data_IF_652921511046
#
_entry.id   IF_652921511046
#
_cell.length_a   1.000
_cell.length_b   1.000
_cell.length_c   1.000
_cell.angle_alpha   90.00
_cell.angle_beta   90.00
_cell.angle_gamma   90.00
#
_symmetry.space_group_name_H-M   'P 1'
#
loop_
_entity.id
_entity.type
_entity.pdbx_description
1 polymer ?
#
# COMPACT_ATOMS: atom_id res chain seq x y z
N UNK A 1 -23.73 18.36 1.29
CA UNK A 1 -22.54 19.08 0.19
C UNK A 1 -22.97 18.40 -1.10
N UNK A 2 -22.50 16.75 -0.96
CA UNK A 2 -22.53 15.97 -2.18
C UNK A 2 -23.79 15.76 -3.07
N UNK A 3 -25.17 15.68 -2.04
CA UNK A 3 -26.80 15.89 -2.24
C UNK A 3 -26.94 17.29 -3.76
N UNK A 4 -26.01 17.77 -3.50
CA UNK A 4 -26.30 19.56 -3.87
C UNK A 4 -25.87 19.19 -5.05
N UNK A 5 -24.47 18.93 -5.12
CA UNK A 5 -24.09 18.85 -6.26
C UNK A 5 -24.52 17.48 -7.57
N UNK A 6 -24.99 16.00 -6.79
CA UNK A 6 -25.89 15.36 -7.31
C UNK A 6 -27.12 16.13 -8.33
N UNK A 7 -27.90 16.95 -7.34
CA UNK A 7 -29.22 17.31 -8.10
C UNK A 7 -28.84 17.88 -9.04
N UNK A 8 -27.71 18.94 -8.94
CA UNK A 8 -26.91 20.09 -9.55
C UNK A 8 -27.19 19.49 -11.26
N UNK A 9 -26.23 18.35 -11.45
CA UNK A 9 -25.45 17.74 -12.28
C UNK A 9 -27.08 16.82 -12.90
N UNK A 10 -27.39 16.10 -12.15
CA UNK A 10 -28.87 16.09 -12.69
C UNK A 10 -30.07 17.11 -13.26
N UNK A 11 -29.87 18.39 -12.63
CA UNK A 11 -30.91 19.13 -13.69
C UNK A 11 -29.98 19.82 -15.05
N UNK A 12 -28.16 19.53 -15.16
CA UNK A 12 -27.97 20.07 -16.32
C UNK A 12 -28.10 19.15 -17.27
N UNK A 13 -28.14 17.86 -17.36
CA UNK A 13 -28.37 16.79 -17.85
C UNK A 13 -29.84 17.09 -18.40
N UNK A 14 -30.78 17.28 -17.82
CA UNK A 14 -32.03 17.63 -18.03
C UNK A 14 -32.05 18.64 -19.23
N UNK A 15 -31.77 19.49 -18.83
CA UNK A 15 -31.50 20.85 -19.63
C UNK A 15 -31.08 20.89 -20.98
N UNK A 16 -29.76 19.88 -21.24
CA UNK A 16 -29.13 19.66 -22.10
C UNK A 16 -29.84 18.90 -23.01
N UNK A 17 -30.30 17.81 -22.61
CA UNK A 17 -31.32 16.99 -23.96
C UNK A 17 -32.80 17.51 -23.97
N UNK A 18 -33.62 18.52 -22.96
CA UNK A 18 -34.81 19.47 -23.55
C UNK A 18 -34.63 20.27 -24.58
N UNK A 19 -33.11 21.22 -24.81
CA UNK A 19 -33.30 22.04 -25.25
C UNK A 19 -33.33 21.77 -26.76
N UNK A 20 -32.47 21.16 -27.62
CA UNK A 20 -32.40 20.76 -28.56
C UNK A 20 -34.17 20.43 -29.14
N UNK A 21 -34.52 19.47 -28.00
CA UNK A 21 -35.94 19.61 -28.51
C UNK A 21 -37.12 20.69 -28.19
N UNK A 22 -36.50 21.67 -27.85
CA UNK A 22 -37.28 23.01 -27.56
C UNK A 22 -37.08 23.98 -28.73
N UNK A 23 -36.13 23.78 -29.52
CA UNK A 23 -35.78 24.69 -30.94
C UNK A 23 -36.19 24.63 -32.03
N UNK A 24 -36.91 25.22 -32.45
CA UNK A 24 -38.11 25.83 -33.47
C UNK A 24 -36.74 25.47 -34.82
N UNK A 25 -37.47 24.50 -35.39
CA UNK A 25 -36.69 24.19 -36.77
C UNK A 25 -37.46 25.05 -37.68
N UNK A 26 -36.04 26.00 -38.02
CA UNK A 26 -36.24 26.91 -39.03
C UNK A 26 -36.38 26.96 -40.39
N UNK A 27 -36.03 25.55 -41.05
CA UNK A 27 -35.95 25.42 -42.33
C UNK A 27 -37.12 24.88 -43.23
N UNK A 28 -38.10 24.88 -42.38
CA UNK A 28 -39.31 24.44 -43.38
C UNK A 28 -40.31 25.81 -43.66
N UNK A 29 -39.70 26.76 -42.59
CA UNK A 29 -40.79 28.64 -42.67
C UNK A 29 -40.10 28.86 -43.90
N UNK A 30 -38.52 28.99 -44.04
CA UNK A 30 -38.04 29.87 -44.62
C UNK A 30 -38.53 29.33 -46.70
N UNK A 31 -39.02 27.90 -46.57
CA UNK A 31 -39.38 27.34 -47.95
C UNK A 31 -40.81 27.87 -48.55
N UNK A 32 -41.77 27.91 -47.34
CA UNK A 32 -42.89 28.65 -47.70
C UNK A 32 -43.55 29.67 -47.77
N UNK A 33 -42.07 30.64 -47.23
CA UNK A 33 -42.21 32.31 -47.48
C UNK A 33 -41.44 32.46 -48.64
N UNK A 34 -41.17 31.57 -49.56
CA UNK A 34 -40.21 31.57 -50.83
C UNK A 34 -41.20 31.61 -51.65
N UNK A 35 -42.02 30.42 -51.48
CA UNK A 35 -42.89 29.97 -52.47
C UNK A 35 -44.06 30.98 -52.43
N UNK A 36 -44.72 31.62 -51.32
CA UNK A 36 -45.65 33.09 -51.23
C UNK A 36 -45.12 34.01 -52.36
N UNK A 37 -43.65 34.32 -52.17
CA UNK A 37 -43.01 35.32 -53.07
C UNK A 37 -42.70 34.96 -54.39
N UNK A 38 -42.84 33.82 -54.83
CA UNK A 38 -43.07 33.17 -56.16
C UNK A 38 -44.29 33.56 -56.66
N UNK A 39 -45.41 33.06 -56.05
CA UNK A 39 -47.20 33.05 -56.09
C UNK A 39 -47.21 34.62 -56.64
N UNK A 40 -46.57 35.44 -55.42
CA UNK A 40 -47.04 36.94 -56.02
C UNK A 40 -46.72 37.29 -57.37
N UNK A 41 -45.19 37.15 -57.36
CA UNK A 41 -44.45 37.58 -58.82
C UNK A 41 -45.38 36.99 -60.23
N UNK A 42 -46.35 35.80 -59.85
CA UNK A 42 -47.05 35.14 -60.90
C UNK A 42 -48.27 35.75 -61.40
N UNK A 43 -48.65 36.58 -60.27
CA UNK A 43 -50.10 37.08 -60.39
C UNK A 43 -49.44 38.55 -60.76
N UNK A 44 -48.57 39.20 -61.13
CA UNK A 44 -48.20 40.30 -61.64
C UNK A 44 -47.70 40.53 -63.10
N UNK A 45 -47.17 38.92 -63.48
CA UNK A 45 -46.88 38.77 -64.75
C UNK A 45 -48.59 38.64 -65.64
N UNK A 46 -49.29 37.72 -65.04
CA UNK A 46 -50.39 37.77 -65.71
C UNK A 46 -50.98 39.13 -66.03
N UNK A 47 -50.55 39.95 -64.80
CA UNK A 47 -51.72 41.16 -65.23
C UNK A 47 -50.42 41.82 -66.17
N UNK A 48 -49.23 42.04 -66.85
CA UNK A 48 -48.65 42.28 -67.64
C UNK A 48 -48.77 41.62 -68.92
N UNK A 49 -49.14 40.29 -68.94
CA UNK A 49 -49.43 39.30 -70.22
C UNK A 49 -50.85 40.30 -70.59
N UNK A 50 -51.92 40.55 -69.42
CA UNK A 50 -53.41 40.94 -70.38
C UNK A 50 -52.87 41.91 -70.97
N UNK A 51 -52.38 43.34 -69.60
CA UNK A 51 -51.93 44.46 -70.30
C UNK A 51 -51.03 44.95 -71.85
N UNK A 52 -50.40 43.79 -72.28
CA UNK A 52 -49.68 43.25 -73.52
C UNK A 52 -50.41 42.87 -74.89
N UNK A 53 -51.50 42.03 -74.22
CA UNK A 53 -52.67 41.47 -75.17
C UNK A 53 -52.26 40.20 -75.32
N UNK A 54 -51.14 39.48 -74.89
CA UNK A 54 -50.41 38.10 -74.97
C UNK A 54 -51.72 37.09 -74.74
N UNK A 55 -52.64 37.36 -73.74
CA UNK A 55 -53.87 36.15 -73.00
C UNK A 55 -55.05 37.40 -73.13
N UNK A 56 -56.24 36.55 -73.29
CA UNK A 56 -57.39 37.41 -73.23
C UNK A 56 -57.76 37.22 -71.94
N UNK A 57 -59.25 38.34 -71.17
CA UNK A 57 -59.58 38.70 -69.95
C UNK A 57 -59.85 37.17 -69.49
N UNK A 58 -60.73 36.24 -70.46
CA UNK A 58 -61.29 34.95 -69.44
C UNK A 58 -59.81 33.91 -69.06
N UNK A 59 -58.99 33.93 -69.52
CA UNK A 59 -57.48 33.14 -69.58
C UNK A 59 -57.19 33.92 -68.32
N UNK A 60 -57.02 35.02 -68.14
CA UNK A 60 -56.31 36.18 -67.41
C UNK A 60 -56.88 35.11 -65.93
N UNK A 61 -58.36 36.08 -65.88
CA UNK A 61 -59.03 35.46 -64.75
C UNK A 61 -59.27 33.79 -63.84
N UNK A 62 -58.89 32.71 -65.43
CA UNK A 62 -58.46 31.23 -64.92
C UNK A 62 -57.42 31.18 -64.01
N UNK A 63 -56.32 31.95 -64.80
CA UNK A 63 -54.97 32.29 -64.06
C UNK A 63 -54.82 32.48 -62.50
N UNK A 64 -55.28 33.66 -62.55
CA UNK A 64 -55.54 34.52 -61.30
C UNK A 64 -56.29 33.49 -60.15
N UNK A 65 -56.93 32.86 -60.54
CA UNK A 65 -57.80 31.71 -59.77
C UNK A 65 -57.41 30.39 -59.30
N UNK A 66 -56.37 30.05 -60.11
CA UNK A 66 -55.79 28.84 -59.71
C UNK A 66 -54.65 29.53 -58.87
N UNK A 67 -53.88 30.07 -59.22
CA UNK A 67 -52.31 30.88 -58.29
C UNK A 67 -53.41 31.36 -57.08
N UNK A 68 -54.11 31.99 -57.21
CA UNK A 68 -54.86 32.20 -55.29
C UNK A 68 -55.23 31.27 -54.91
N UNK A 69 -55.73 30.00 -55.25
CA UNK A 69 -56.17 28.41 -54.91
C UNK A 69 -54.62 27.94 -54.35
N UNK A 70 -53.37 27.84 -54.93
CA UNK A 70 -51.98 27.92 -54.87
C UNK A 70 -51.69 28.31 -53.63
N UNK A 71 -52.16 29.45 -53.34
CA UNK A 71 -51.38 30.40 -52.23
C UNK A 71 -52.43 29.99 -51.22
N UNK A 72 -53.64 29.81 -51.19
CA UNK A 72 -54.14 28.99 -50.30
C UNK A 72 -53.89 27.79 -49.88
N UNK A 73 -53.67 26.50 -50.85
CA UNK A 73 -52.87 25.56 -50.27
C UNK A 73 -52.12 25.59 -49.49
N UNK A 74 -51.01 26.46 -50.05
CA UNK A 74 -49.39 26.59 -49.41
C UNK A 74 -49.56 26.82 -47.90
N UNK A 75 -50.67 27.79 -47.62
CA UNK A 75 -50.45 28.55 -46.44
C UNK A 75 -51.23 27.39 -45.26
N UNK A 76 -52.30 27.11 -45.82
CA UNK A 76 -52.93 25.42 -45.16
C UNK A 76 -52.34 24.17 -44.73
N UNK A 77 -50.74 24.37 -45.89
CA UNK A 77 -49.62 22.95 -45.58
C UNK A 77 -48.87 24.29 -44.44
N UNK A 78 -48.68 24.99 -44.46
CA UNK A 78 -47.31 25.90 -43.52
C UNK A 78 -48.28 25.73 -42.25
N UNK A 79 -49.62 25.76 -41.61
CA UNK A 79 -50.47 25.50 -40.61
C UNK A 79 -50.18 24.35 -40.51
N UNK A 80 -50.48 22.95 -41.23
CA UNK A 80 -50.02 21.48 -40.60
C UNK A 80 -49.17 21.16 -40.41
N UNK A 81 -47.78 21.80 -40.89
CA UNK A 81 -46.72 21.52 -40.47
C UNK A 81 -46.45 22.02 -38.88
N UNK A 82 -46.63 22.78 -38.51
CA UNK A 82 -46.31 24.05 -37.14
C UNK A 82 -46.97 22.70 -36.33
N UNK A 83 -48.18 22.16 -36.83
CA UNK A 83 -48.91 22.09 -35.44
C UNK A 83 -49.03 20.74 -34.93
N UNK A 84 -48.75 19.39 -36.33
CA UNK A 84 -49.06 17.97 -35.88
C UNK A 84 -48.19 17.45 -35.25
N UNK A 85 -46.64 17.78 -35.86
CA UNK A 85 -45.19 17.09 -35.40
C UNK A 85 -44.40 17.22 -34.10
N UNK A 86 -44.96 18.48 -32.88
CA UNK A 86 -43.62 19.25 -31.75
C UNK A 86 -44.76 18.67 -30.36
N UNK A 87 -46.21 18.06 -29.70
CA UNK A 87 -46.68 18.44 -29.23
C UNK A 87 -46.02 17.31 -28.47
N UNK A 88 -46.24 15.42 -29.01
CA UNK A 88 -46.08 14.89 -28.42
C UNK A 88 -44.55 14.11 -27.95
N UNK A 89 -43.85 14.44 -29.20
CA UNK A 89 -42.42 14.49 -28.39
C UNK A 89 -41.67 15.31 -27.47
N UNK A 90 -42.35 16.35 -27.12
CA UNK A 90 -42.05 17.35 -26.32
C UNK A 90 -42.30 16.69 -24.67
N UNK A 91 -43.71 16.72 -24.99
CA UNK A 91 -44.31 15.79 -23.63
C UNK A 91 -43.72 14.67 -23.34
N UNK A 92 -43.22 13.72 -23.84
CA UNK A 92 -42.13 12.38 -23.87
C UNK A 92 -41.29 12.86 -23.44
N UNK A 93 -40.66 13.62 -23.87
CA UNK A 93 -39.05 13.92 -22.96
C UNK A 93 -38.94 14.49 -21.46
N UNK A 94 -40.05 15.21 -21.77
CA UNK A 94 -40.45 16.38 -20.30
C UNK A 94 -40.85 15.11 -19.35
N UNK A 95 -41.89 14.12 -19.89
CA UNK A 95 -41.95 12.78 -18.69
C UNK A 95 -41.47 11.71 -18.12
N UNK A 96 -40.33 11.79 -19.32
CA UNK A 96 -39.28 11.01 -19.07
C UNK A 96 -37.81 11.33 -18.10
N UNK A 97 -37.82 12.90 -18.16
CA UNK A 97 -36.77 13.50 -17.65
C UNK A 97 -37.12 13.78 -15.97
N UNK A 98 -38.38 13.88 -15.95
CA UNK A 98 -39.20 14.07 -14.68
C UNK A 98 -38.82 12.21 -13.69
N UNK A 99 -39.52 11.63 -14.21
CA UNK A 99 -39.61 10.12 -14.19
C UNK A 99 -38.59 9.62 -13.69
N UNK A 100 -37.04 9.31 -14.49
CA UNK A 100 -36.08 9.06 -14.09
C UNK A 100 -35.47 9.70 -13.12
N UNK A 101 -35.27 10.52 -12.54
CA UNK A 101 -34.74 10.87 -10.98
C UNK A 101 -35.82 10.80 -10.12
N UNK A 102 -36.99 10.52 -9.72
CA UNK A 102 -37.91 10.55 -8.90
C UNK A 102 -37.40 8.79 -8.63
N UNK A 103 -37.61 8.11 -9.82
CA UNK A 103 -37.40 6.63 -9.89
C UNK A 103 -36.30 6.18 -8.95
N UNK A 104 -35.21 6.93 -9.26
CA UNK A 104 -34.13 6.48 -8.50
C UNK A 104 -33.82 7.27 -7.13
N UNK A 105 -34.40 8.29 -7.13
CA UNK A 105 -34.91 8.37 -5.20
C UNK A 105 -36.12 7.03 -5.09
N UNK A 106 -37.10 6.85 -5.36
CA UNK A 106 -37.76 6.12 -4.60
C UNK A 106 -36.99 4.90 -4.54
N UNK A 107 -35.99 4.09 -5.59
CA UNK A 107 -35.37 2.89 -5.18
C UNK A 107 -34.43 2.97 -4.40
N UNK A 108 -33.79 4.20 -3.77
CA UNK A 108 -32.71 4.66 -3.02
C UNK A 108 -33.20 4.29 -1.36
N UNK A 109 -34.27 5.25 -1.26
CA UNK A 109 -34.68 5.48 -0.02
C UNK A 109 -35.02 3.86 0.49
N UNK A 110 -35.49 2.76 0.23
CA UNK A 110 -35.73 1.70 0.70
C UNK A 110 -34.41 0.57 0.63
N UNK A 111 -33.56 0.64 -0.62
CA UNK A 111 -32.33 -0.32 -0.54
C UNK A 111 -30.91 0.79 0.15
N UNK A 112 -31.12 2.07 -0.25
CA UNK A 112 -29.55 2.67 0.60
C UNK A 112 -29.98 2.80 2.14
N UNK A 113 -29.24 3.31 2.78
CA UNK A 113 -28.69 3.96 3.91
C UNK A 113 -28.49 5.32 3.93
N UNK A 114 -29.38 6.15 3.62
CA UNK A 114 -29.11 7.79 3.63
C UNK A 114 -28.74 7.92 5.17
N UNK A 115 -28.62 7.60 6.39
CA UNK A 115 -28.41 8.14 7.45
C UNK A 115 -27.04 7.92 7.50
N UNK A 116 -26.17 7.13 7.09
CA UNK A 116 -25.16 6.67 7.08
C UNK A 116 -23.83 8.03 7.02
N UNK A 117 -23.32 8.36 8.56
CA UNK A 117 -22.32 9.35 8.52
C UNK A 117 -21.22 9.11 7.27
N UNK A 118 -20.44 9.95 7.09
CA UNK A 118 -19.91 10.07 5.85
C UNK A 118 -18.25 9.61 6.80
N UNK A 119 -17.91 8.55 6.16
CA UNK A 119 -16.87 7.76 6.71
C UNK A 119 -15.20 8.29 6.12
N UNK A 120 -14.42 8.43 6.56
CA UNK A 120 -12.87 9.04 6.14
C UNK A 120 -12.38 7.47 5.95
N UNK A 121 -11.78 7.56 4.73
CA UNK A 121 -11.44 6.59 4.11
C UNK A 121 -10.51 5.57 5.25
N UNK A 122 -9.44 6.18 6.21
CA UNK A 122 -8.53 5.92 7.30
C UNK A 122 -9.41 5.25 8.20
N UNK A 123 -10.56 5.37 8.47
CA UNK A 123 -11.57 4.83 9.65
C UNK A 123 -12.12 3.57 9.18
N UNK A 124 -12.56 3.62 7.60
CA UNK A 124 -12.72 2.13 6.97
C UNK A 124 -12.14 1.24 7.19
N UNK A 125 -10.54 1.88 6.84
CA UNK A 125 -9.26 0.70 6.75
C UNK A 125 -9.12 0.35 7.66
N UNK A 126 -8.87 0.91 9.15
CA UNK A 126 -9.22 0.35 10.50
C UNK A 126 -10.20 0.22 11.20
N UNK A 127 -11.44 0.20 10.93
CA UNK A 127 -12.48 -0.97 10.73
C UNK A 127 -12.61 -2.23 10.32
N UNK A 128 -11.88 -2.34 9.16
CA UNK A 128 -11.42 -3.21 8.23
C UNK A 128 -10.51 -3.77 8.95
N UNK A 129 -9.37 -3.36 9.53
CA UNK A 129 -8.21 -3.56 9.73
C UNK A 129 -8.34 -4.60 11.45
N UNK A 130 -9.14 -3.98 11.70
CA UNK A 130 -9.82 -4.56 13.36
C UNK A 130 -10.63 -5.62 12.97
N UNK A 131 -11.46 -5.39 12.43
CA UNK A 131 -12.71 -7.08 11.90
C UNK A 131 -11.80 -8.06 10.83
N UNK A 132 -10.80 -7.70 10.32
CA UNK A 132 -9.82 -8.76 10.32
C UNK A 132 -9.34 -9.26 11.10
N UNK A 133 -8.42 -8.43 12.05
CA UNK A 133 -7.65 -9.16 13.07
C UNK A 133 -8.97 -9.76 14.43
N UNK A 134 -9.88 -9.16 14.19
CA UNK A 134 -10.98 -10.06 15.16
C UNK A 134 -11.30 -11.28 14.92
N UNK A 135 -11.89 -11.27 13.85
CA UNK A 135 -12.16 -12.59 13.24
C UNK A 135 -11.03 -13.98 12.80
N UNK A 136 -10.02 -13.08 13.00
CA UNK A 136 -8.87 -14.48 12.92
C UNK A 136 -8.84 -14.74 14.20
N UNK A 137 -8.39 -13.79 15.67
CA UNK A 137 -8.61 -14.07 16.92
C UNK A 137 -8.98 -14.87 17.03
N UNK A 138 -10.72 -15.02 16.52
CA UNK A 138 -12.10 -15.68 17.46
C UNK A 138 -11.72 -17.13 16.97
N UNK A 139 -11.82 -17.25 15.21
CA UNK A 139 -11.28 -18.52 15.02
C UNK A 139 -10.35 -18.98 15.12
N UNK A 140 -8.89 -18.56 15.72
CA UNK A 140 -7.85 -18.79 16.46
C UNK A 140 -8.09 -19.08 17.90
N UNK A 141 -8.92 -19.05 18.48
CA UNK A 141 -9.46 -19.01 19.94
C UNK A 141 -10.00 -20.48 20.25
N UNK A 142 -11.13 -20.58 18.72
CA UNK A 142 -11.51 -21.57 18.77
C UNK A 142 -10.58 -23.22 18.48
N UNK A 143 -9.74 -22.93 17.67
CA UNK A 143 -8.16 -23.91 17.46
C UNK A 143 -7.59 -24.25 18.52
N UNK A 144 -7.46 -23.36 19.50
CA UNK A 144 -7.09 -23.65 20.89
C UNK A 144 -7.62 -24.39 21.48
N UNK A 145 -9.06 -24.12 21.39
CA UNK A 145 -9.89 -25.20 22.23
C UNK A 145 -9.79 -26.37 21.56
N UNK A 146 -10.17 -26.56 20.91
CA UNK A 146 -10.08 -27.94 20.06
C UNK A 146 -8.94 -28.70 20.00
N UNK A 147 -7.77 -28.17 20.28
CA UNK A 147 -6.31 -28.57 20.61
C UNK A 147 -6.28 -29.25 21.74
N UNK A 148 -7.07 -28.35 23.20
CA UNK A 148 -6.80 -28.78 24.45
C UNK A 148 -7.90 -29.98 24.15
N UNK A 149 -9.04 -29.63 23.80
CA UNK A 149 -9.91 -31.28 24.00
C UNK A 149 -9.10 -32.13 23.28
N UNK A 150 -8.45 -31.86 22.36
CA UNK A 150 -7.54 -33.40 21.61
C UNK A 150 -6.64 -33.56 22.76
N UNK A 151 -5.72 -32.81 23.54
CA UNK A 151 -5.08 -33.14 24.37
C UNK A 151 -5.59 -33.83 25.54
N UNK A 152 -6.70 -33.56 25.61
CA UNK A 152 -7.36 -34.52 26.63
C UNK A 152 -7.86 -36.18 26.49
N UNK A 153 -7.84 -36.33 25.22
CA UNK A 153 -8.01 -37.58 24.62
C UNK A 153 -6.73 -38.17 24.78
N UNK A 154 -5.56 -37.53 24.15
CA UNK A 154 -4.47 -37.73 23.78
C UNK A 154 -3.60 -37.01 24.58
N UNK A 155 -3.19 -37.11 26.08
CA UNK A 155 -2.12 -36.69 27.08
C UNK A 155 -0.35 -36.64 26.59
N UNK A 156 -0.57 -37.86 25.62
CA UNK A 156 0.99 -38.33 25.38
C UNK A 156 1.73 -37.03 24.44
N UNK A 157 0.65 -36.90 23.83
CA UNK A 157 1.51 -36.16 22.57
C UNK A 157 2.67 -34.97 22.61
N UNK A 158 3.61 -35.35 22.39
CA UNK A 158 4.66 -34.04 22.73
C UNK A 158 4.54 -32.96 21.61
N UNK A 159 4.04 -33.24 20.37
CA UNK A 159 3.74 -32.54 19.50
C UNK A 159 2.48 -31.55 19.73
N UNK A 160 1.75 -32.39 20.08
CA UNK A 160 0.35 -31.64 20.39
C UNK A 160 0.14 -30.52 21.48
N UNK A 161 1.43 -30.58 22.57
CA UNK A 161 1.98 -29.87 23.85
C UNK A 161 2.87 -28.68 22.86
N UNK A 162 3.37 -28.90 22.09
CA UNK A 162 4.28 -28.22 21.78
C UNK A 162 3.59 -27.04 20.56
N UNK A 163 2.84 -27.94 20.15
CA UNK A 163 2.09 -26.61 19.22
C UNK A 163 1.23 -25.71 20.20
N UNK A 164 -0.06 -26.35 21.15
CA UNK A 164 -0.47 -25.62 22.21
C UNK A 164 -0.19 -24.62 22.78
N UNK A 165 1.49 -24.80 23.44
CA UNK A 165 2.66 -24.04 23.93
C UNK A 165 2.97 -22.75 23.04
N UNK A 166 3.04 -23.18 21.55
CA UNK A 166 3.63 -22.16 20.50
C UNK A 166 2.77 -21.36 20.03
N UNK A 167 1.48 -21.84 19.92
CA UNK A 167 0.34 -20.73 19.69
C UNK A 167 -0.21 -19.85 20.43
N UNK A 168 -0.07 -20.61 22.12
CA UNK A 168 -0.41 -19.10 23.03
C UNK A 168 0.65 -18.43 22.96
N UNK A 169 1.65 -18.55 23.16
CA UNK A 169 3.05 -17.78 22.94
C UNK A 169 2.57 -16.61 21.63
N UNK A 170 2.60 -17.27 20.33
CA UNK A 170 2.11 -16.41 19.25
C UNK A 170 1.00 -14.88 19.52
N UNK A 171 0.11 -15.88 20.22
CA UNK A 171 -0.79 -14.89 20.76
C UNK A 171 -0.43 -13.69 21.79
N UNK A 172 0.19 -13.91 22.05
CA UNK A 172 1.45 -13.22 23.35
C UNK A 172 0.86 -13.53 24.42
N UNK A 173 -0.20 -14.92 24.56
CA UNK A 173 -0.39 -15.30 26.07
C UNK A 173 0.53 -16.11 27.01
N UNK A 174 1.52 -15.43 26.86
CA UNK A 174 3.24 -16.00 27.43
C UNK A 174 2.94 -17.08 28.75
N UNK A 175 2.15 -16.58 29.32
CA UNK A 175 2.08 -17.25 31.38
C UNK A 175 1.14 -18.11 30.74
N UNK A 176 0.08 -18.37 29.95
CA UNK A 176 -0.88 -19.33 29.62
C UNK A 176 0.17 -20.23 29.17
N UNK A 177 0.94 -20.26 28.27
CA UNK A 177 1.65 -21.29 27.50
C UNK A 177 2.49 -21.88 28.11
N UNK A 178 3.13 -21.91 29.39
CA UNK A 178 4.22 -22.23 30.47
C UNK A 178 3.59 -23.66 30.85
N UNK A 179 2.54 -23.97 30.97
CA UNK A 179 2.07 -25.84 31.39
C UNK A 179 2.43 -26.24 30.11
N UNK A 180 1.63 -25.39 29.14
CA UNK A 180 1.91 -26.41 27.85
C UNK A 180 3.26 -26.70 27.20
N UNK A 181 4.51 -25.92 26.98
CA UNK A 181 5.98 -25.82 28.08
C UNK A 181 6.31 -26.96 28.17
N UNK A 182 6.10 -26.83 29.36
CA UNK A 182 6.13 -27.85 30.93
C UNK A 182 6.37 -29.60 30.32
N UNK A 183 4.38 -29.54 30.23
CA UNK A 183 4.70 -30.77 29.53
C UNK A 183 4.70 -31.49 28.37
N UNK A 184 4.76 -30.44 27.58
CA UNK A 184 5.41 -31.21 26.23
C UNK A 184 7.07 -30.93 26.32
N UNK A 185 8.10 -30.57 27.36
CA UNK A 185 9.19 -31.01 28.08
C UNK A 185 9.82 -32.14 28.71
N UNK A 186 8.38 -32.56 29.43
CA UNK A 186 8.63 -33.76 29.41
C UNK A 186 8.31 -35.12 29.15
N UNK A 187 7.59 -34.99 27.59
CA UNK A 187 7.50 -35.50 27.03
C UNK A 187 8.36 -35.68 25.53
N UNK A 188 9.43 -34.49 25.41
CA UNK A 188 10.33 -34.49 24.41
C UNK A 188 11.36 -33.78 25.49
N UNK A 189 12.18 -34.40 26.63
CA UNK A 189 13.02 -33.62 27.07
C UNK A 189 14.29 -33.24 26.33
N UNK A 190 14.89 -33.75 25.03
CA UNK A 190 16.16 -33.87 24.48
C UNK A 190 15.28 -32.59 23.03
N UNK A 191 14.58 -31.92 22.77
CA UNK A 191 14.30 -31.41 21.99
C UNK A 191 14.72 -29.65 22.30
N UNK A 192 15.90 -29.59 21.93
CA UNK A 192 16.80 -28.66 21.69
C UNK A 192 15.82 -26.96 21.42
N UNK A 193 14.70 -27.19 20.53
CA UNK A 193 14.15 -25.80 19.99
C UNK A 193 13.08 -25.88 21.34
N UNK A 194 12.16 -26.63 21.34
CA UNK A 194 11.17 -26.44 22.60
C UNK A 194 12.00 -25.66 23.94
N UNK A 195 12.98 -26.10 24.00
CA UNK A 195 13.59 -25.85 25.61
C UNK A 195 14.02 -24.51 25.03
N UNK A 196 14.39 -23.74 23.92
CA UNK A 196 14.57 -22.48 23.72
C UNK A 196 13.69 -21.67 23.65
N UNK A 197 11.91 -21.78 22.81
CA UNK A 197 10.91 -21.55 23.15
C UNK A 197 10.82 -21.36 24.39
N UNK A 198 10.72 -22.49 24.87
CA UNK A 198 10.13 -22.04 26.80
C UNK A 198 11.26 -21.38 27.69
N UNK A 199 12.16 -20.82 27.49
CA UNK A 199 13.37 -20.12 27.96
C UNK A 199 12.88 -18.89 28.10
N UNK A 200 12.94 -18.72 26.24
CA UNK A 200 12.52 -17.30 25.88
C UNK A 200 11.11 -17.13 26.48
N UNK A 201 9.89 -17.76 26.11
CA UNK A 201 8.61 -17.78 27.14
C UNK A 201 8.93 -17.24 28.43
N UNK A 202 9.93 -17.68 29.42
CA UNK A 202 10.10 -17.13 30.72
C UNK A 202 10.49 -16.41 30.80
N UNK A 203 11.61 -15.97 29.98
CA UNK A 203 11.92 -14.37 29.73
C UNK A 203 11.13 -13.12 30.15
N UNK A 204 9.98 -13.58 29.19
CA UNK A 204 9.03 -12.56 28.74
C UNK A 204 7.88 -12.49 30.06
N UNK A 205 7.95 -13.72 30.58
CA UNK A 205 7.17 -13.36 31.71
C UNK A 205 7.49 -12.61 32.62
N UNK A 206 8.63 -13.10 32.88
CA UNK A 206 9.68 -12.48 34.28
C UNK A 206 10.35 -11.13 33.11
N UNK A 207 9.72 -10.47 32.37
CA UNK A 207 10.62 -9.08 32.32
C UNK A 207 11.73 -9.13 31.56
N UNK A 208 12.31 -9.99 31.18
CA UNK A 208 13.84 -10.04 30.93
C UNK A 208 14.60 -10.17 31.74
N UNK A 209 14.50 -11.07 32.84
CA UNK A 209 14.95 -11.71 34.03
C UNK A 209 15.15 -12.67 33.56
N UNK A 210 16.71 -13.95 34.03
CA UNK A 210 16.81 -15.13 33.82
C UNK A 210 16.37 -15.72 34.84
N UNK A 211 15.20 -16.07 34.97
CA UNK A 211 15.42 -16.71 36.42
C UNK A 211 16.18 -18.08 36.09
N UNK A 212 16.05 -18.78 36.88
CA UNK A 212 16.65 -20.23 37.45
C UNK A 212 16.01 -21.22 36.57
N UNK A 213 15.08 -21.51 36.41
CA UNK A 213 14.05 -22.68 35.55
C UNK A 213 14.80 -22.22 33.69
N UNK A 214 15.06 -20.72 33.51
CA UNK A 214 15.13 -20.78 32.22
C UNK A 214 16.80 -20.96 32.07
N UNK A 215 17.47 -20.33 32.92
CA UNK A 215 18.70 -20.41 32.92
C UNK A 215 19.29 -22.47 32.37
N UNK A 216 18.23 -22.93 33.55
CA UNK A 216 19.00 -24.64 33.24
C UNK A 216 18.52 -25.14 32.06
N UNK A 217 17.15 -24.13 31.12
CA UNK A 217 17.01 -24.79 29.84
C UNK A 217 17.45 -24.56 29.01
N UNK A 218 18.63 -22.95 29.30
CA UNK A 218 19.60 -22.80 28.38
C UNK A 218 20.92 -23.53 28.57
N UNK A 219 21.02 -24.12 29.38
CA UNK A 219 22.15 -24.91 29.48
C UNK A 219 22.44 -26.01 29.11
N UNK A 220 21.40 -26.99 29.21
CA UNK A 220 20.95 -27.78 28.78
C UNK A 220 20.83 -27.94 26.87
N UNK A 221 20.48 -26.65 26.66
CA UNK A 221 20.02 -26.11 24.72
C UNK A 221 22.00 -26.33 24.86
N UNK A 222 22.74 -25.93 25.28
CA UNK A 222 24.15 -25.84 25.16
C UNK A 222 25.01 -26.98 25.35
N UNK A 223 24.75 -28.19 26.20
CA UNK A 223 24.59 -29.39 26.23
C UNK A 223 24.94 -29.87 24.69
N UNK A 224 23.88 -29.91 24.21
CA UNK A 224 23.63 -30.09 22.78
C UNK A 224 23.80 -29.65 21.77
N UNK A 225 23.92 -28.52 22.03
CA UNK A 225 24.03 -27.06 20.40
C UNK A 225 25.13 -26.37 21.42
N UNK A 226 26.60 -26.44 21.65
CA UNK A 226 27.26 -25.75 22.21
C UNK A 226 27.53 -23.91 21.65
N UNK A 227 26.93 -23.31 20.32
CA UNK A 227 27.11 -22.54 19.90
C UNK A 227 25.89 -22.10 19.66
N UNK A 228 25.22 -22.47 20.43
CA UNK A 228 23.16 -22.19 20.05
C UNK A 228 23.14 -20.79 20.39
N UNK A 229 23.07 -19.31 19.18
CA UNK A 229 23.37 -18.32 19.69
C UNK A 229 22.07 -17.15 20.77
N UNK A 230 20.59 -18.00 21.13
CA UNK A 230 20.01 -17.52 22.03
C UNK A 230 20.49 -18.33 23.07
N UNK A 231 21.02 -19.43 23.34
CA UNK A 231 21.25 -19.73 24.57
C UNK A 231 22.88 -19.14 25.28
N UNK A 232 23.44 -18.74 23.81
CA UNK A 232 24.98 -18.10 24.10
C UNK A 232 24.51 -17.12 24.93
N UNK A 233 23.83 -16.11 24.16
CA UNK A 233 23.02 -14.52 24.43
C UNK A 233 22.16 -14.80 26.14
N UNK A 234 21.36 -15.61 26.55
CA UNK A 234 20.96 -15.64 27.77
C UNK A 234 21.60 -15.96 28.82
N UNK A 235 22.39 -17.34 28.50
CA UNK A 235 23.55 -17.34 29.67
C UNK A 235 24.12 -15.95 30.09
N UNK A 236 24.93 -15.29 29.38
CA UNK A 236 25.59 -14.35 29.52
C UNK A 236 24.86 -13.41 29.78
N UNK A 237 23.64 -13.26 29.60
CA UNK A 237 22.84 -12.26 30.20
C UNK A 237 22.23 -12.23 31.77
N UNK A 238 22.35 -13.85 32.45
CA UNK A 238 22.10 -14.18 33.02
C UNK A 238 23.34 -13.79 34.29
N UNK A 239 25.02 -13.87 33.65
CA UNK A 239 26.15 -14.05 34.17
C UNK A 239 25.60 -12.45 34.05
N UNK A 240 25.19 -11.07 33.64
CA UNK A 240 25.27 -9.61 33.93
C UNK A 240 24.67 -9.78 34.49
N UNK A 241 23.57 -10.31 34.66
CA UNK A 241 22.18 -10.04 35.94
C UNK A 241 23.00 -10.19 37.31
N UNK A 242 23.45 -11.37 37.19
CA UNK A 242 24.08 -11.47 38.66
C UNK A 242 25.51 -10.74 38.96
N UNK A 243 25.63 -9.77 38.49
CA UNK A 243 26.76 -8.86 38.53
C UNK A 243 28.40 -9.56 37.92
N UNK A 244 28.61 -10.91 37.50
CA UNK A 244 29.20 -11.21 36.47
C UNK A 244 29.69 -10.07 35.19
N UNK A 245 29.49 -9.20 35.85
CA UNK A 245 29.59 -8.47 33.84
C UNK A 245 31.23 -9.14 32.94
N UNK A 246 32.14 -9.17 33.34
CA UNK A 246 33.43 -9.52 32.66
C UNK A 246 33.15 -11.24 31.96
N UNK A 247 32.25 -11.91 32.95
CA UNK A 247 31.93 -12.99 32.72
C UNK A 247 30.96 -13.17 31.62
N UNK A 248 29.94 -12.59 31.64
CA UNK A 248 28.93 -11.96 30.46
C UNK A 248 29.35 -11.32 29.34
N UNK A 249 30.27 -10.13 29.29
CA UNK A 249 31.04 -9.83 28.10
C UNK A 249 31.85 -10.56 27.57
N UNK A 250 32.42 -11.57 27.90
CA UNK A 250 33.28 -12.38 27.11
C UNK A 250 32.85 -13.53 26.35
N UNK A 251 31.66 -13.60 26.66
CA UNK A 251 30.79 -14.72 26.65
C UNK A 251 29.57 -14.31 25.26
N UNK A 252 29.49 -12.95 25.28
CA UNK A 252 28.97 -12.27 24.14
C UNK A 252 29.44 -11.83 23.30
N UNK A 253 30.69 -11.53 23.48
CA UNK A 253 32.34 -11.53 22.78
C UNK A 253 32.52 -12.54 21.86
N UNK A 254 32.85 -13.54 22.54
CA UNK A 254 32.56 -15.17 21.92
C UNK A 254 31.09 -15.75 20.94
N UNK A 255 30.06 -14.78 21.18
CA UNK A 255 29.24 -15.48 20.38
C UNK A 255 29.07 -13.94 18.86
N UNK A 256 29.90 -13.20 19.32
CA UNK A 256 29.66 -12.36 17.96
C UNK A 256 31.08 -12.81 17.07
N UNK A 257 32.00 -12.99 17.70
CA UNK A 257 32.82 -13.40 16.84
C UNK A 257 32.41 -14.80 15.73
N UNK A 258 31.36 -15.06 16.01
CA UNK A 258 30.95 -16.50 15.56
C UNK A 258 29.67 -16.23 14.30
N UNK A 259 29.39 -14.92 14.31
CA UNK A 259 28.21 -14.24 14.03
C UNK A 259 28.40 -14.55 12.46
N UNK A 260 27.48 -15.13 11.69
CA UNK A 260 27.25 -15.69 10.58
C UNK A 260 27.46 -14.10 9.68
N UNK A 261 28.15 -13.84 7.94
CA UNK A 261 27.94 -12.48 7.68
C UNK A 261 26.41 -12.21 7.45
N UNK A 262 26.22 -11.23 8.05
CA UNK A 262 24.32 -10.22 7.82
C UNK A 262 23.49 -11.07 8.88
N UNK A 263 24.35 -11.45 9.70
CA UNK A 263 23.40 -11.58 11.43
C UNK A 263 22.51 -10.40 11.74
N UNK A 264 21.16 -10.33 11.60
CA UNK A 264 20.06 -9.01 11.88
C UNK A 264 20.40 -9.33 13.48
N UNK A 265 20.64 -9.77 14.21
CA UNK A 265 21.25 -9.72 16.31
C UNK A 265 22.20 -9.07 16.04
N UNK A 266 23.51 -9.18 15.46
CA UNK A 266 24.60 -8.85 16.06
C UNK A 266 24.81 -7.10 16.26
N UNK A 267 24.30 -6.34 15.92
CA UNK A 267 23.73 -5.09 15.69
C UNK A 267 23.28 -4.40 17.57
N UNK A 268 22.68 -5.06 17.65
CA UNK A 268 21.81 -5.06 18.69
C UNK A 268 22.75 -5.55 20.07
N UNK A 269 23.36 -6.97 19.93
CA UNK A 269 24.42 -7.80 20.82
C UNK A 269 25.36 -6.25 21.00
N UNK A 270 25.97 -6.14 20.00
CA UNK A 270 27.68 -5.13 20.38
C UNK A 270 26.71 -3.92 20.61
N UNK A 271 25.72 -2.87 20.30
CA UNK A 271 25.04 -1.76 21.01
C UNK A 271 24.90 -2.64 22.89
N UNK A 272 24.32 -3.44 22.81
CA UNK A 272 24.17 -4.03 24.16
C UNK A 272 25.39 -4.03 24.89
N UNK A 273 26.60 -4.40 24.45
CA UNK A 273 27.87 -4.87 24.94
C UNK A 273 28.53 -2.96 25.56
N UNK A 274 28.31 -2.14 23.98
CA UNK A 274 28.64 -0.84 24.51
C UNK A 274 27.91 -0.35 25.63
N UNK A 275 26.61 -0.10 25.39
CA UNK A 275 25.77 0.45 26.63
C UNK A 275 26.21 -0.18 27.69
N UNK A 276 26.35 -1.44 28.03
CA UNK A 276 27.35 -2.34 29.43
C UNK A 276 28.57 -2.09 29.62
N UNK A 277 29.64 -1.11 29.07
CA UNK A 277 30.63 -1.02 29.28
C UNK A 277 31.04 -0.15 29.48
N UNK A 278 29.95 1.50 29.45
CA UNK A 278 29.65 2.60 29.70
C UNK A 278 29.45 2.44 30.86
N UNK A 279 28.61 1.81 31.37
CA UNK A 279 27.97 1.79 32.84
C UNK A 279 28.23 0.97 33.83
N UNK A 280 29.84 -0.04 33.28
CA UNK A 280 30.55 -0.41 34.73
C UNK A 280 32.10 -0.01 34.09
N UNK A 281 32.65 -1.01 34.85
CA UNK A 281 34.44 -1.08 35.05
C UNK A 281 34.51 -1.77 33.68
N UNK A 282 33.98 -2.78 33.31
CA UNK A 282 33.73 -3.62 32.19
C UNK A 282 34.33 -3.14 30.97
N UNK A 283 35.76 -3.63 30.39
CA UNK A 283 36.40 -3.45 29.06
C UNK A 283 35.62 -3.95 27.74
N UNK A 284 35.51 -3.09 26.77
CA UNK A 284 34.94 -3.87 25.34
C UNK A 284 36.24 -4.42 25.18
N UNK A 285 36.01 -5.67 24.60
CA UNK A 285 37.10 -6.40 24.16
C UNK A 285 37.99 -5.59 22.58
N UNK A 286 39.06 -5.38 23.02
CA UNK A 286 39.69 -4.54 21.52
C UNK A 286 39.33 -4.37 20.51
N UNK A 287 38.99 -5.98 19.65
CA UNK A 287 38.61 -6.26 18.75
C UNK A 287 37.31 -5.37 18.31
N UNK A 288 36.50 -5.08 19.34
CA UNK A 288 34.75 -4.47 19.62
C UNK A 288 34.63 -2.83 19.87
N UNK A 289 35.84 -2.66 20.19
CA UNK A 289 36.33 -0.92 20.76
C UNK A 289 36.46 0.32 19.68
N UNK A 290 36.17 -0.64 18.17
CA UNK A 290 36.37 0.62 17.34
C UNK A 290 34.77 0.44 17.11
N UNK A 291 34.56 1.94 16.83
CA UNK A 291 33.10 2.36 16.43
C UNK A 291 32.68 1.45 15.25
N UNK A 292 31.08 0.18 15.49
CA UNK A 292 30.79 0.16 14.55
C UNK A 292 31.03 0.20 13.20
N UNK A 293 31.77 -0.83 12.90
CA UNK A 293 32.42 -0.30 11.41
C UNK A 293 31.58 -0.12 10.05
N UNK A 294 30.69 0.65 10.20
CA UNK A 294 29.72 0.66 8.95
C UNK A 294 29.09 1.96 8.72
N UNK A 295 29.50 3.18 9.96
CA UNK A 295 29.08 4.81 9.38
C UNK A 295 29.60 5.63 9.98
N UNK A 296 29.86 6.94 9.50
CA UNK A 296 29.91 7.64 10.20
C UNK A 296 29.30 8.67 11.69
N UNK A 297 30.03 8.22 12.77
CA UNK A 297 29.12 8.79 13.88
C UNK A 297 28.30 10.42 13.71
N UNK A 298 27.45 10.54 14.47
CA UNK A 298 26.71 11.61 14.38
C UNK A 298 27.54 12.94 14.54
N UNK A 299 28.66 13.11 15.74
CA UNK A 299 29.62 14.07 15.20
C UNK A 299 30.27 14.19 13.81
N UNK A 300 31.13 13.38 13.52
CA UNK A 300 31.32 13.31 11.92
C UNK A 300 30.27 13.52 10.96
N UNK A 301 28.70 13.57 11.50
CA UNK A 301 28.15 13.78 10.56
C UNK A 301 27.59 15.22 10.50
N UNK A 302 27.50 16.11 11.47
CA UNK A 302 27.46 17.34 11.76
C UNK A 302 28.55 17.72 10.88
N UNK A 303 29.43 17.77 11.18
CA UNK A 303 31.07 17.95 10.96
C UNK A 303 31.09 18.38 9.34
N UNK A 304 30.38 17.28 8.76
CA UNK A 304 30.29 16.61 7.56
C UNK A 304 29.59 17.77 6.38
N UNK A 305 28.36 17.93 7.08
CA UNK A 305 27.34 18.97 7.03
C UNK A 305 28.14 20.44 6.30
N UNK A 306 28.90 21.05 7.56
CA UNK A 306 29.54 22.48 7.37
C UNK A 306 30.75 21.97 6.93
N UNK A 307 31.11 21.25 5.83
CA UNK A 307 32.10 21.15 4.93
C UNK A 307 32.01 21.55 3.38
N UNK A 308 32.56 22.33 2.79
CA UNK A 308 32.22 22.26 1.14
C UNK A 308 32.20 20.74 0.45
N UNK A 309 31.76 20.42 -0.59
CA UNK A 309 31.97 19.80 -1.56
C UNK A 309 32.96 18.99 -1.58
N UNK A 310 33.87 19.74 -1.87
CA UNK A 310 35.31 19.37 -2.80
C UNK A 310 36.26 18.95 -1.25
N UNK A 311 35.59 19.16 0.05
CA UNK A 311 36.26 18.65 1.32
C UNK A 311 35.60 17.65 1.75
N UNK A 312 34.33 17.55 1.32
CA UNK A 312 33.75 15.91 1.90
C UNK A 312 33.96 15.07 0.71
N UNK A 313 34.23 15.03 -0.34
CA UNK A 313 34.95 14.29 -1.58
C UNK A 313 36.63 13.85 -0.98
N UNK A 314 37.42 14.99 -0.78
CA UNK A 314 38.47 14.23 0.01
C UNK A 314 38.43 13.48 1.34
N UNK A 315 37.49 14.14 1.88
CA UNK A 315 37.73 13.09 3.59
C UNK A 315 37.07 11.28 3.02
N UNK A 316 36.31 11.95 1.79
CA UNK A 316 35.39 10.24 1.56
C UNK A 316 36.39 9.29 0.80
N UNK A 317 37.45 10.22 0.24
CA UNK A 317 38.54 9.46 -0.52
C UNK A 317 39.52 8.98 0.84
N UNK A 318 39.82 9.36 1.48
CA UNK A 318 40.83 9.11 2.65
C UNK A 318 40.30 8.23 3.05
N UNK A 319 38.89 8.16 3.91
CA UNK A 319 38.15 7.10 4.31
C UNK A 319 38.44 5.84 3.86
N UNK A 320 38.00 6.06 2.24
CA UNK A 320 38.03 4.50 1.32
C UNK A 320 39.58 4.44 0.97
N UNK A 321 40.59 4.71 1.13
CA UNK A 321 41.86 4.76 1.04
C UNK A 321 42.20 4.04 2.37
N UNK A 322 42.18 4.21 3.37
CA UNK A 322 41.96 3.73 4.76
C UNK A 322 41.51 2.47 5.01
N UNK A 323 40.13 2.15 3.94
CA UNK A 323 39.61 0.87 3.89
C UNK A 323 40.52 0.20 3.37
N UNK A 324 40.57 0.04 2.03
CA UNK A 324 41.75 -0.43 1.24
C UNK A 324 43.11 -1.23 1.75
N UNK A 325 43.95 0.09 2.59
CA UNK A 325 44.57 -0.18 3.36
C UNK A 325 44.28 -0.85 4.18
N UNK A 326 43.88 -1.66 5.33
CA UNK A 326 42.90 -2.24 6.38
C UNK A 326 42.94 -3.77 5.44
N UNK A 327 42.11 -3.70 4.17
CA UNK A 327 41.79 -5.10 3.66
C UNK A 327 43.14 -5.54 2.95
N UNK A 328 44.22 -5.06 3.01
CA UNK A 328 45.71 -5.66 2.68
C UNK A 328 45.76 -6.30 4.08
N UNK A 329 46.23 -5.56 4.86
CA UNK A 329 46.29 -6.32 5.94
C UNK A 329 44.86 -7.55 6.70
N UNK A 330 44.00 -7.67 5.70
CA UNK A 330 42.66 -8.61 6.51
C UNK A 330 42.45 -9.12 4.88
N UNK A 331 42.97 -9.93 4.18
CA UNK A 331 42.64 -10.49 2.97
C UNK A 331 41.66 -11.42 2.72
N UNK A 332 40.94 -11.58 3.83
CA UNK A 332 39.79 -12.10 3.53
C UNK A 332 38.54 -11.86 4.27
N UNK A 333 38.61 -10.78 4.38
CA UNK A 333 37.19 -9.69 4.53
C UNK A 333 36.44 -10.03 3.19
N UNK A 334 35.75 -10.57 3.18
CA UNK A 334 35.08 -10.40 2.14
C UNK A 334 33.60 -9.30 1.92
N UNK A 335 33.20 -8.93 3.19
CA UNK A 335 32.38 -7.89 4.04
C UNK A 335 32.95 -6.38 3.47
N UNK A 336 34.57 -6.07 3.74
CA UNK A 336 35.12 -5.40 3.63
C UNK A 336 35.21 -5.06 2.35
N UNK A 337 35.76 -6.00 1.42
CA UNK A 337 35.84 -5.96 0.04
C UNK A 337 34.60 -5.22 -1.02
N UNK A 338 33.76 -6.04 -0.54
CA UNK A 338 32.31 -5.26 -0.99
C UNK A 338 31.90 -4.38 -0.56
N UNK A 339 32.41 -3.89 0.32
CA UNK A 339 31.97 -2.21 0.82
C UNK A 339 33.11 -1.67 -0.01
N UNK A 340 33.91 -1.73 -0.04
CA UNK A 340 34.76 -0.79 -1.34
C UNK A 340 34.86 -0.82 -2.74
N UNK A 341 34.11 -2.16 -2.91
CA UNK A 341 34.14 -1.96 -4.68
C UNK A 341 32.68 -1.08 -4.79
N UNK A 342 31.98 -0.95 -3.87
CA UNK A 342 30.76 -0.32 -3.93
C UNK A 342 31.33 1.32 -3.64
N UNK A 343 32.37 1.59 -2.91
CA UNK A 343 32.81 2.90 -2.29
C UNK A 343 33.42 3.62 -3.72
N UNK A 344 34.06 3.09 -4.58
CA UNK A 344 35.26 3.31 -5.53
C UNK A 344 33.92 3.29 -6.69
N UNK A 345 33.03 2.67 -7.22
CA UNK A 345 31.97 3.08 -7.30
C UNK A 345 31.38 4.01 -7.62
N UNK A 346 31.23 4.53 -6.35
CA UNK A 346 30.07 5.72 -5.83
C UNK A 346 31.35 7.01 -6.49
N UNK A 347 32.62 6.75 -6.32
CA UNK A 347 33.54 7.83 -6.49
C UNK A 347 34.36 7.82 -7.75
N UNK A 348 33.38 6.85 -8.87
CA UNK A 348 34.01 6.63 -10.18
C UNK A 348 35.19 6.39 -10.44
N UNK A 349 35.81 5.48 -9.54
CA UNK A 349 36.96 4.67 -9.81
C UNK A 349 36.92 3.07 -10.14
N UNK A 350 36.34 3.49 -11.58
CA UNK A 350 36.00 2.51 -11.67
C UNK A 350 36.65 1.27 -12.20
N UNK A 351 38.36 1.18 -12.22
CA UNK A 351 39.02 0.60 -12.28
C UNK A 351 39.56 -0.29 -10.94
N UNK A 352 39.16 0.60 -9.92
CA UNK A 352 39.89 0.36 -8.32
C UNK A 352 38.49 -0.97 -7.69
N UNK A 353 37.39 -0.57 -8.21
CA UNK A 353 36.05 -1.09 -8.03
C UNK A 353 36.51 -3.30 -8.65
N UNK A 354 36.68 -2.84 -10.06
CA UNK A 354 36.72 -3.98 -10.86
C UNK A 354 38.42 -5.18 -9.79
N UNK A 355 38.92 -4.28 -9.28
CA UNK A 355 40.07 -5.04 -8.67
C UNK A 355 39.40 -5.26 -7.22
N UNK A 356 38.99 -4.77 -6.43
CA UNK A 356 37.81 -5.13 -5.43
C UNK A 356 36.88 -6.21 -5.85
N UNK A 357 35.69 -6.04 -6.83
CA UNK A 357 35.36 -7.23 -7.16
C UNK A 357 35.90 -8.67 -7.77
N UNK A 358 37.04 -8.22 -7.91
CA UNK A 358 37.81 -9.62 -8.40
C UNK A 358 38.29 -10.23 -7.49
N UNK A 359 38.68 -9.98 -5.86
CA UNK A 359 39.21 -10.25 -5.01
C UNK A 359 37.39 -11.02 -4.25
N UNK A 360 36.79 -10.05 -4.46
CA UNK A 360 35.06 -10.95 -4.00
C UNK A 360 34.85 -11.95 -4.36
N UNK A 361 34.96 -12.21 -5.68
CA UNK A 361 35.03 -13.40 -6.50
C UNK A 361 35.72 -14.35 -6.32
N UNK A 362 37.39 -14.43 -6.09
CA UNK A 362 37.94 -15.37 -5.57
C UNK A 362 38.18 -15.89 -4.02
N UNK A 363 37.70 -14.59 -3.59
CA UNK A 363 37.28 -15.17 -1.80
C UNK A 363 35.58 -15.99 -1.81
N UNK A 364 34.39 -15.84 -2.45
CA UNK A 364 33.60 -16.52 -2.86
C UNK A 364 33.82 -18.44 -3.59
N UNK A 365 34.36 -18.07 -4.42
CA UNK A 365 34.87 -19.53 -4.64
C UNK A 365 35.90 -20.23 -3.58
N UNK A 366 36.52 -19.81 -3.08
CA UNK A 366 37.69 -20.52 -1.95
C UNK A 366 36.84 -20.84 -0.69
N UNK A 367 35.53 -20.72 -0.78
CA UNK A 367 34.58 -21.17 0.72
C UNK A 367 34.08 -22.79 0.09
N UNK A 368 34.42 -23.54 1.13
CA UNK A 368 34.16 -25.10 1.23
C UNK A 368 32.19 -24.80 1.06
#
# INVERSE_FOLDING_TARGET
MLWFYAALMTLAVIVLILWPLLRPTRRSIDRADYDLAIYRDQLDEVDRDLARGVIDAEQAEAARTEIKRRILAADAERNAISTTARRPALAGAILIALILPIGAVAVYLPLGNPDLPAQPLTERREAAAKAAGAGSSLEFKDAIEQLRQRLLEDPESAEGWTLLARSLAAMKRHAESVPAFRRARELSPDNVGLMTDFGETLMIIHNGEVTEEALQLFLQVLEKSPDHPAAVYYVGLSSVQKGMVTEGMARWAALARKAPPGAEWLPFLEDQMRQLAANSDATLPDDMTAPATGGPTREQMEAAQEMTPEERLEMIRSMVDGLEARLKDEPDDLAGWQRLARAWRVLGETAKAEIAEQRIRELQQSRP
#
